data_IF_192782337848
#
_entry.id   IF_192782337848
#
_cell.length_a   1.000
_cell.length_b   1.000
_cell.length_c   1.000
_cell.angle_alpha   90.00
_cell.angle_beta   90.00
_cell.angle_gamma   90.00
#
_symmetry.space_group_name_H-M   'P 1'
#
loop_
_entity.id
_entity.type
_entity.pdbx_description
1 polymer ?
#
# COMPACT_ATOMS: atom_id res chain seq x y z
N UNK A 1 16.49 -7.09 -3.75
CA UNK A 1 16.53 -6.70 -4.68
C UNK A 1 15.49 -5.11 -4.90
N UNK A 2 16.50 -3.74 -4.45
CA UNK A 2 15.38 -2.59 -4.26
C UNK A 2 14.87 -2.03 -5.41
N UNK A 3 14.48 -2.68 -6.57
CA UNK A 3 14.05 -1.54 -7.47
C UNK A 3 12.37 -1.31 -7.25
N UNK A 4 12.20 0.07 -7.03
CA UNK A 4 10.38 0.05 -7.30
C UNK A 4 10.51 1.46 -7.92
N UNK A 5 10.37 0.94 -9.79
CA UNK A 5 10.21 2.01 -10.67
C UNK A 5 9.44 3.17 -10.64
N UNK A 6 8.51 3.37 -9.80
CA UNK A 6 7.94 4.42 -9.82
C UNK A 6 7.14 4.70 -8.40
N UNK A 7 7.80 5.56 -7.31
CA UNK A 7 7.00 5.92 -6.24
C UNK A 7 6.32 7.10 -6.08
N UNK A 8 4.89 7.29 -6.30
CA UNK A 8 4.26 9.09 -5.95
C UNK A 8 3.91 8.86 -4.66
N UNK A 9 3.89 10.09 -4.23
CA UNK A 9 3.39 10.39 -2.12
C UNK A 9 3.40 11.95 -2.40
N UNK A 10 2.44 12.06 -1.80
CA UNK A 10 1.71 13.66 -1.47
C UNK A 10 0.31 13.33 -0.26
N UNK A 11 0.70 14.94 -0.51
CA UNK A 11 -0.33 15.19 1.05
C UNK A 11 -1.00 16.25 0.59
N UNK A 12 -2.22 16.36 0.39
CA UNK A 12 -3.05 17.39 0.09
C UNK A 12 -3.94 17.88 1.68
N UNK A 13 -3.99 19.22 1.82
CA UNK A 13 -4.15 19.80 3.08
C UNK A 13 -5.31 21.70 2.27
N UNK A 14 -6.21 21.18 2.44
CA UNK A 14 -7.32 22.12 2.23
C UNK A 14 -8.52 22.64 3.36
N UNK A 15 -7.82 23.99 4.05
CA UNK A 15 -9.14 24.34 4.71
C UNK A 15 -9.81 25.51 3.78
N UNK A 16 -10.98 25.00 4.02
CA UNK A 16 -12.10 25.62 3.71
C UNK A 16 -12.19 27.44 3.85
N UNK A 17 -11.92 28.21 3.00
CA UNK A 17 -12.01 29.35 3.08
C UNK A 17 -13.32 30.25 3.71
N UNK A 18 -14.36 29.71 3.15
CA UNK A 18 -15.88 30.59 3.12
C UNK A 18 -16.19 30.32 3.99
N UNK A 19 -16.56 31.63 4.65
CA UNK A 19 -16.99 31.93 5.98
C UNK A 19 -16.75 31.85 7.51
N UNK A 20 -15.96 31.92 7.41
CA UNK A 20 -14.56 31.68 8.88
C UNK A 20 -15.36 33.31 9.63
N UNK A 21 -15.53 34.17 9.22
CA UNK A 21 -15.89 35.51 9.28
C UNK A 21 -17.37 35.75 9.07
N UNK A 22 -18.22 34.91 8.89
CA UNK A 22 -19.52 35.65 8.32
C UNK A 22 -20.63 35.50 9.10
N UNK A 23 -21.40 36.40 9.58
CA UNK A 23 -21.83 36.41 10.77
C UNK A 23 -23.60 36.05 10.13
N UNK A 24 -23.68 34.96 11.68
CA UNK A 24 -25.41 34.24 11.32
C UNK A 24 -24.42 32.68 11.01
N UNK A 25 -26.26 31.81 11.51
CA UNK A 25 -25.95 30.58 11.02
C UNK A 25 -25.40 29.79 10.05
N UNK A 26 -25.11 30.37 8.86
CA UNK A 26 -24.66 29.64 8.12
C UNK A 26 -23.12 30.01 8.25
N UNK A 27 -22.34 31.29 8.62
CA UNK A 27 -21.32 30.71 9.37
C UNK A 27 -20.34 30.11 10.14
N UNK A 28 -21.94 29.51 11.42
CA UNK A 28 -21.65 28.17 11.80
C UNK A 28 -21.21 27.25 10.96
N UNK A 29 -22.18 26.86 10.38
CA UNK A 29 -22.37 25.62 10.00
C UNK A 29 -21.29 25.12 8.57
N UNK A 30 -21.03 26.27 7.83
CA UNK A 30 -19.89 26.21 6.82
C UNK A 30 -18.84 26.57 6.72
N UNK A 31 -18.16 27.61 7.91
CA UNK A 31 -17.02 27.70 8.30
C UNK A 31 -16.10 26.79 9.32
N UNK A 32 -14.90 27.06 8.93
CA UNK A 32 -14.10 25.88 9.71
C UNK A 32 -13.56 24.50 9.41
N UNK A 33 -14.05 23.83 8.25
CA UNK A 33 -13.68 22.76 7.70
C UNK A 33 -12.77 22.32 7.27
N UNK A 34 -11.93 21.46 7.29
CA UNK A 34 -10.15 21.68 7.41
C UNK A 34 -10.54 19.73 6.53
N UNK A 35 -9.70 19.35 5.38
CA UNK A 35 -9.36 18.24 4.82
C UNK A 35 -8.45 17.70 4.37
N UNK A 36 -8.02 16.72 4.80
CA UNK A 36 -6.61 16.20 4.70
C UNK A 36 -6.48 14.79 4.20
N UNK A 37 -5.61 14.92 3.39
CA UNK A 37 -5.68 13.39 2.13
C UNK A 37 -3.70 13.36 2.47
N UNK A 38 -3.91 11.80 2.04
CA UNK A 38 -2.39 11.42 2.25
C UNK A 38 -2.37 10.19 1.25
N UNK A 39 -1.98 10.20 0.12
CA UNK A 39 -1.87 8.92 -0.49
C UNK A 39 -0.46 8.76 -1.23
N UNK A 40 -0.45 7.15 -1.60
CA UNK A 40 0.96 6.50 -1.89
C UNK A 40 0.59 5.37 -3.06
N UNK A 41 0.99 6.05 -4.63
CA UNK A 41 0.99 4.74 -5.56
C UNK A 41 2.45 4.49 -5.68
N UNK A 42 2.75 3.36 -5.74
CA UNK A 42 3.89 2.39 -5.65
C UNK A 42 3.75 1.42 -6.98
N UNK A 43 4.65 1.32 -7.84
CA UNK A 43 4.83 0.04 -8.83
C UNK A 43 5.34 -0.32 -7.67
N UNK A 44 4.81 -2.05 -8.12
CA UNK A 44 5.21 -3.17 -7.53
C UNK A 44 6.67 -3.63 -7.60
N UNK A 45 7.64 -4.33 -6.62
CA UNK A 45 8.75 -4.57 -6.41
C UNK A 45 8.75 -6.11 -7.39
N UNK A 46 9.98 -6.23 -8.44
CA UNK A 46 10.30 -7.14 -9.02
C UNK A 46 11.00 -7.97 -8.00
N UNK A 47 10.44 -9.85 -8.36
CA UNK A 47 10.52 -10.76 -7.45
C UNK A 47 11.14 -11.87 -8.48
N UNK A 48 11.38 -13.34 -8.10
CA UNK A 48 12.00 -14.14 -8.69
C UNK A 48 11.49 -15.44 -8.41
N UNK A 49 10.80 -16.11 -9.06
CA UNK A 49 10.37 -17.59 -8.67
C UNK A 49 11.22 -18.50 -7.92
N UNK A 50 10.99 -19.64 -6.86
CA UNK A 50 11.91 -20.33 -6.75
C UNK A 50 11.56 -21.79 -7.51
N UNK A 51 12.27 -22.67 -7.49
CA UNK A 51 12.25 -24.10 -8.21
C UNK A 51 11.57 -25.01 -6.51
N UNK A 52 12.00 -24.25 -5.32
CA UNK A 52 11.52 -24.91 -3.67
C UNK A 52 12.17 -26.31 -3.60
N UNK A 53 13.16 -26.35 -4.42
CA UNK A 53 13.94 -27.81 -3.66
C UNK A 53 15.12 -27.54 -4.91
N UNK A 54 16.42 -28.61 -3.95
CA UNK A 54 18.04 -28.45 -4.12
C UNK A 54 18.26 -29.83 -5.05
N UNK A 55 18.16 -29.98 -6.33
CA UNK A 55 18.18 -31.33 -6.79
C UNK A 55 19.57 -31.67 -6.77
N UNK A 56 20.05 -30.99 -6.10
CA UNK A 56 22.17 -30.78 -6.71
C UNK A 56 22.64 -30.81 -5.52
N UNK A 57 22.11 -30.60 -4.29
CA UNK A 57 22.32 -30.31 -2.91
C UNK A 57 23.51 -28.71 -3.22
N UNK A 58 23.68 -28.08 -3.85
CA UNK A 58 24.20 -26.69 -4.35
C UNK A 58 24.11 -26.06 -3.38
N UNK A 59 22.78 -25.65 -2.13
CA UNK A 59 23.00 -25.38 -1.16
C UNK A 59 23.09 -25.67 -0.12
N UNK A 60 24.04 -26.78 -0.11
CA UNK A 60 24.38 -27.61 1.31
C UNK A 60 25.15 -26.77 1.92
N UNK A 61 25.06 -26.32 3.14
CA UNK A 61 25.86 -25.50 4.32
C UNK A 61 25.67 -24.25 3.96
N UNK A 62 24.59 -23.61 2.86
CA UNK A 62 24.22 -21.90 3.13
C UNK A 62 22.85 -22.32 2.92
N UNK A 63 22.20 -22.98 3.00
CA UNK A 63 20.49 -23.38 3.13
C UNK A 63 19.47 -22.09 3.97
N UNK A 64 20.13 -22.38 5.30
CA UNK A 64 20.01 -21.39 6.17
C UNK A 64 20.25 -20.00 5.92
N UNK A 65 21.13 -19.25 5.35
CA UNK A 65 21.13 -18.22 4.95
C UNK A 65 20.41 -17.40 3.90
N UNK A 66 20.48 -17.95 2.63
CA UNK A 66 19.60 -18.42 1.65
C UNK A 66 18.44 -18.59 1.29
N UNK A 67 17.96 -19.52 1.98
CA UNK A 67 16.69 -20.28 1.27
C UNK A 67 17.03 -21.05 0.46
N UNK A 68 15.99 -22.07 -0.44
CA UNK A 68 16.45 -22.79 -1.63
C UNK A 68 16.42 -21.60 -2.43
N UNK A 69 17.05 -21.05 -3.03
CA UNK A 69 17.24 -19.77 -3.82
C UNK A 69 17.66 -20.45 -5.42
N UNK A 70 17.01 -21.43 -5.91
CA UNK A 70 17.05 -21.71 -6.93
C UNK A 70 16.52 -21.72 -8.03
N UNK A 71 16.50 -21.31 -9.07
CA UNK A 71 15.80 -20.66 -9.99
C UNK A 71 15.03 -21.89 -11.00
N UNK A 72 13.90 -22.05 -11.06
CA UNK A 72 13.52 -23.30 -11.93
C UNK A 72 13.48 -22.90 -13.52
N UNK A 73 12.87 -23.58 -14.79
CA UNK A 73 12.81 -23.12 -16.08
C UNK A 73 11.88 -22.50 -16.26
N UNK A 74 11.89 -21.68 -17.34
CA UNK A 74 10.67 -21.46 -18.09
C UNK A 74 10.40 -22.25 -19.34
N UNK A 75 8.95 -21.90 -19.19
CA UNK A 75 7.92 -23.09 -19.91
C UNK A 75 6.93 -22.14 -20.74
N UNK A 76 7.35 -21.11 -21.01
CA UNK A 76 6.39 -20.13 -21.87
C UNK A 76 7.28 -19.12 -22.59
N UNK A 77 6.80 -18.45 -23.62
CA UNK A 77 7.43 -17.27 -24.27
C UNK A 77 6.98 -16.06 -23.93
N UNK A 78 5.81 -15.80 -22.66
CA UNK A 78 5.08 -14.78 -22.06
C UNK A 78 5.91 -13.45 -21.57
N UNK A 79 6.02 -12.47 -21.76
CA UNK A 79 5.98 -11.50 -21.38
C UNK A 79 6.05 -10.89 -19.97
N UNK A 80 6.66 -11.79 -18.80
CA UNK A 80 5.97 -11.94 -17.71
C UNK A 80 6.20 -10.46 -17.15
N UNK A 81 7.09 -9.84 -17.51
CA UNK A 81 7.89 -8.42 -16.53
C UNK A 81 6.72 -7.55 -16.56
N UNK A 82 5.44 -7.44 -17.42
CA UNK A 82 4.36 -6.37 -17.48
C UNK A 82 3.20 -7.12 -16.91
N UNK A 83 3.35 -8.15 -16.55
CA UNK A 83 1.78 -8.95 -15.87
C UNK A 83 1.68 -8.53 -14.17
N UNK A 84 0.86 -7.98 -13.87
CA UNK A 84 0.55 -8.44 -12.73
C UNK A 84 0.50 -9.78 -12.17
N UNK A 85 0.40 -10.03 -10.64
CA UNK A 85 0.32 -11.38 -10.00
C UNK A 85 -0.77 -12.24 -10.67
N UNK A 86 -1.98 -11.45 -10.82
CA UNK A 86 -3.53 -12.07 -10.96
C UNK A 86 -3.38 -12.25 -12.50
N UNK A 87 -2.56 -11.63 -13.66
CA UNK A 87 -2.38 -12.12 -14.75
C UNK A 87 -1.66 -13.20 -15.12
N UNK A 88 -0.57 -13.59 -14.70
CA UNK A 88 0.32 -14.24 -14.22
C UNK A 88 -0.45 -15.89 -13.98
N UNK A 89 -1.19 -15.19 -13.00
CA UNK A 89 -1.75 -16.96 -12.80
C UNK A 89 -3.22 -17.23 -13.26
N UNK A 90 -3.53 -16.30 -13.85
CA UNK A 90 -4.90 -16.71 -14.90
C UNK A 90 -4.21 -17.04 -16.18
N UNK A 91 -2.69 -16.83 -16.42
CA UNK A 91 -1.82 -17.61 -17.82
C UNK A 91 -1.27 -18.72 -17.31
N UNK A 92 -1.26 -19.22 -16.88
CA UNK A 92 -0.98 -20.82 -15.77
C UNK A 92 -0.43 -20.81 -14.59
N UNK A 93 0.30 -19.66 -13.95
CA UNK A 93 0.86 -19.37 -12.55
C UNK A 93 2.27 -20.51 -12.63
N UNK A 94 1.61 -21.80 -12.27
CA UNK A 94 3.15 -22.48 -12.07
C UNK A 94 3.42 -23.13 -13.00
N UNK A 95 2.26 -23.28 -13.84
CA UNK A 95 2.48 -24.21 -15.46
C UNK A 95 3.26 -23.99 -16.44
N UNK A 96 3.73 -22.16 -15.76
CA UNK A 96 4.87 -21.01 -16.92
C UNK A 96 6.67 -21.70 -16.49
N UNK A 97 6.14 -22.46 -15.56
CA UNK A 97 7.68 -22.78 -14.80
C UNK A 97 7.49 -24.72 -14.92
N UNK A 98 8.80 -25.11 -15.11
CA UNK A 98 9.40 -26.23 -15.02
C UNK A 98 10.21 -26.52 -14.03
N UNK A 99 10.37 -27.89 -13.11
CA UNK A 99 10.60 -27.85 -11.87
C UNK A 99 12.11 -28.56 -12.68
N UNK A 100 13.20 -28.38 -12.14
CA UNK A 100 14.74 -28.85 -12.77
C UNK A 100 15.15 -30.26 -12.64
N UNK A 101 15.86 -31.08 -13.81
CA UNK A 101 15.52 -32.67 -13.34
C UNK A 101 16.64 -32.35 -12.46
N UNK A 102 16.39 -33.74 -12.10
CA UNK A 102 18.29 -34.36 -11.45
C UNK A 102 19.20 -33.91 -11.83
N UNK A 103 20.20 -33.26 -11.48
CA UNK A 103 21.84 -32.60 -11.82
C UNK A 103 21.94 -31.18 -12.10
N UNK A 104 20.85 -30.66 -12.42
CA UNK A 104 20.91 -29.62 -13.28
C UNK A 104 20.51 -28.61 -12.09
N UNK A 105 21.66 -27.54 -11.90
CA UNK A 105 21.84 -26.49 -10.92
C UNK A 105 21.28 -25.85 -10.20
N UNK A 106 21.08 -25.14 -12.06
CA UNK A 106 20.55 -23.52 -11.96
C UNK A 106 19.34 -23.66 -13.74
N UNK A 107 18.01 -23.17 -13.07
CA UNK A 107 17.57 -22.72 -14.18
C UNK A 107 17.65 -21.76 -15.31
N UNK A 108 16.97 -21.83 -16.41
CA UNK A 108 17.17 -20.61 -17.13
C UNK A 108 16.02 -19.41 -17.09
N UNK A 109 15.18 -19.74 -15.87
CA UNK A 109 14.79 -18.27 -15.60
C UNK A 109 15.46 -17.26 -14.98
N UNK A 110 15.40 -16.21 -15.69
CA UNK A 110 15.98 -14.89 -15.25
C UNK A 110 16.06 -14.19 -14.00
N UNK A 111 17.15 -13.19 -13.04
CA UNK A 111 16.41 -12.71 -11.60
C UNK A 111 15.79 -11.88 -11.49
N UNK A 112 14.87 -11.91 -10.91
CA UNK A 112 13.09 -10.78 -10.78
C UNK A 112 12.79 -10.40 -11.95
N UNK A 113 12.27 -11.11 -12.95
CA UNK A 113 11.78 -11.61 -14.37
C UNK A 113 10.34 -11.14 -13.78
N UNK A 114 9.33 -11.20 -12.84
CA UNK A 114 8.34 -10.86 -12.03
C UNK A 114 8.02 -9.41 -11.48
N UNK A 115 6.66 -9.40 -11.65
CA UNK A 115 6.49 -7.99 -10.51
C UNK A 115 5.50 -8.21 -9.47
N UNK A 116 5.47 -7.69 -8.15
CA UNK A 116 4.55 -7.55 -7.42
C UNK A 116 3.25 -7.02 -7.89
N UNK A 117 2.18 -7.39 -7.17
CA UNK A 117 1.09 -5.94 -7.38
C UNK A 117 1.25 -4.76 -6.86
N UNK A 118 0.66 -3.66 -7.53
CA UNK A 118 0.85 -1.81 -7.18
C UNK A 118 0.23 -1.71 -5.89
N UNK A 119 1.10 -0.57 -5.16
CA UNK A 119 0.55 -0.62 -4.08
C UNK A 119 -0.55 1.08 -4.47
N UNK A 120 -1.72 1.20 -4.34
CA UNK A 120 -2.36 2.17 -4.50
C UNK A 120 -3.05 2.14 -2.64
N UNK A 121 -2.34 3.59 -2.33
CA UNK A 121 -3.28 3.87 -0.87
C UNK A 121 -3.85 5.27 -0.84
N UNK A 122 -5.06 5.79 -0.57
CA UNK A 122 -5.40 7.25 -0.20
C UNK A 122 -6.07 7.11 0.92
N UNK A 123 -5.21 7.73 2.09
CA UNK A 123 -6.22 7.83 3.81
C UNK A 123 -6.49 9.55 3.78
N UNK A 124 -7.78 9.52 4.15
CA UNK A 124 -8.31 10.76 4.38
C UNK A 124 -8.54 11.26 5.80
N UNK A 125 -8.69 12.74 5.97
CA UNK A 125 -8.96 13.22 7.43
C UNK A 125 -9.71 14.16 6.90
N UNK A 126 -11.59 14.47 7.74
CA UNK A 126 -12.42 15.40 7.64
C UNK A 126 -11.85 16.24 8.86
N UNK A 127 -12.18 17.42 9.26
CA UNK A 127 -11.93 18.41 10.37
C UNK A 127 -12.90 19.21 10.53
N UNK A 128 -13.76 19.58 11.27
CA UNK A 128 -14.79 20.27 11.52
C UNK A 128 -14.18 21.22 12.78
N UNK A 129 -14.17 22.73 12.72
CA UNK A 129 -13.83 23.34 14.13
C UNK A 129 -15.56 24.33 14.31
N UNK A 130 -15.82 24.21 15.26
CA UNK A 130 -17.02 24.97 15.57
C UNK A 130 -17.15 25.71 16.77
N UNK A 131 -17.51 26.89 17.40
CA UNK A 131 -17.49 27.54 18.02
C UNK A 131 -18.75 27.45 18.81
N UNK A 132 -19.03 26.70 19.81
CA UNK A 132 -20.20 26.97 20.49
C UNK A 132 -20.82 28.03 21.55
N UNK A 133 -19.78 28.49 22.20
CA UNK A 133 -20.01 29.85 22.96
C UNK A 133 -19.01 30.14 23.47
N UNK A 134 -18.34 31.43 23.95
CA UNK A 134 -17.89 31.99 24.27
C UNK A 134 -16.25 31.74 25.13
N UNK A 135 -15.22 30.81 24.69
CA UNK A 135 -14.27 29.96 25.55
C UNK A 135 -14.51 28.73 25.40
N UNK A 136 -15.78 28.13 24.03
CA UNK A 136 -15.96 26.70 23.80
C UNK A 136 -15.81 26.18 22.72
N UNK A 137 -15.03 25.37 22.02
CA UNK A 137 -14.84 24.85 20.54
C UNK A 137 -15.14 23.62 20.33
N UNK A 138 -15.81 22.88 19.64
CA UNK A 138 -16.08 21.92 18.92
C UNK A 138 -15.03 21.40 18.01
N UNK A 139 -14.57 20.25 18.52
CA UNK A 139 -13.62 19.86 17.07
C UNK A 139 -14.55 18.46 16.32
N UNK A 140 -14.97 18.10 15.86
CA UNK A 140 -15.16 16.92 14.76
C UNK A 140 -14.16 16.57 14.22
N UNK A 141 -13.77 15.23 13.75
CA UNK A 141 -12.80 15.01 13.52
C UNK A 141 -13.18 12.97 12.90
N UNK A 142 -13.11 13.03 11.28
CA UNK A 142 -12.99 11.96 10.95
C UNK A 142 -12.18 11.34 10.21
N UNK A 143 -11.42 10.07 10.49
CA UNK A 143 -10.59 9.64 9.38
C UNK A 143 -10.94 8.34 9.16
N UNK A 144 -9.90 8.17 7.34
CA UNK A 144 -10.81 7.29 6.77
C UNK A 144 -9.42 6.51 6.30
N UNK A 145 -8.77 5.41 6.65
CA UNK A 145 -7.45 4.48 6.27
C UNK A 145 -7.88 3.86 5.13
N UNK A 146 -7.30 3.82 3.86
CA UNK A 146 -7.32 3.30 2.72
C UNK A 146 -9.00 3.08 2.16
N UNK A 147 -9.51 4.82 1.93
CA UNK A 147 -10.62 4.77 1.77
C UNK A 147 -11.38 4.40 0.37
N UNK A 148 -10.07 4.00 -0.86
CA UNK A 148 -10.25 3.59 -1.96
C UNK A 148 -10.41 1.42 -1.82
N UNK A 149 -10.42 1.16 -0.54
CA UNK A 149 -10.00 0.09 -0.28
C UNK A 149 -9.26 -0.46 -1.20
N UNK A 150 -8.33 -0.05 -1.31
CA UNK A 150 -7.17 -1.13 -2.32
C UNK A 150 -6.67 -2.05 -1.76
N UNK A 151 -6.16 -2.80 -2.49
CA UNK A 151 -5.32 -4.19 -1.46
C UNK A 151 -3.75 -3.55 -1.45
N UNK A 152 -3.56 -3.84 -0.28
CA UNK A 152 -1.95 -3.66 -0.08
C UNK A 152 -1.00 -4.66 -0.11
N UNK A 153 -0.18 -4.08 -0.87
CA UNK A 153 0.93 -5.15 -1.47
C UNK A 153 1.60 -6.48 -0.75
N UNK A 154 2.00 -7.49 -0.97
CA UNK A 154 1.86 -8.67 -0.32
C UNK A 154 3.07 -8.71 0.90
N UNK A 155 2.55 -8.43 1.86
CA UNK A 155 4.00 -8.01 3.29
C UNK A 155 3.30 -7.43 4.35
N UNK A 156 2.27 -7.15 4.37
CA UNK A 156 1.43 -6.57 5.94
C UNK A 156 -0.43 -6.82 4.72
N UNK A 157 -0.99 -7.86 5.86
CA UNK A 157 -2.27 -7.90 5.57
C UNK A 157 -3.57 -7.62 6.85
N UNK A 158 -2.59 -7.01 7.70
CA UNK A 158 -3.38 -6.00 8.56
C UNK A 158 -4.41 -4.53 7.89
N UNK A 159 -5.58 -5.53 7.43
CA UNK A 159 -6.90 -4.31 7.13
C UNK A 159 -6.26 -3.35 8.28
N UNK A 160 -6.27 -2.30 8.07
CA UNK A 160 -6.62 -1.04 9.25
C UNK A 160 -8.05 -0.71 8.98
N UNK A 161 -8.95 -1.35 9.42
CA UNK A 161 -10.48 -0.80 9.66
C UNK A 161 -10.38 0.98 9.69
N UNK A 162 -10.74 1.68 9.04
CA UNK A 162 -11.22 3.10 9.49
C UNK A 162 -11.80 3.35 11.29
N UNK A 163 -10.47 3.70 11.90
CA UNK A 163 -11.01 3.70 13.29
C UNK A 163 -11.01 4.72 13.69
N UNK A 164 -11.61 5.62 14.89
CA UNK A 164 -11.29 6.34 15.26
C UNK A 164 -12.81 7.70 15.00
N UNK A 165 -13.62 8.01 15.76
CA UNK A 165 -14.83 9.14 15.58
C UNK A 165 -13.90 9.36 16.64
N UNK A 166 -13.11 10.65 16.86
CA UNK A 166 -12.24 11.31 18.41
C UNK A 166 -12.89 12.55 17.89
N UNK A 167 -13.96 12.71 19.39
CA UNK A 167 -14.28 14.21 19.73
C UNK A 167 -13.93 14.70 20.84
N UNK A 168 -13.05 15.29 20.35
CA UNK A 168 -12.09 16.23 20.97
C UNK A 168 -13.31 17.66 21.45
N UNK A 169 -12.92 17.91 23.12
CA UNK A 169 -13.51 19.30 23.42
C UNK A 169 -11.93 19.39 24.14
N UNK A 170 -11.45 20.50 23.43
CA UNK A 170 -10.72 21.18 24.06
C UNK A 170 -11.49 22.25 25.22
N UNK A 171 -10.97 22.15 26.24
CA UNK A 171 -11.26 22.77 27.50
C UNK A 171 -9.76 23.65 27.84
N UNK A 172 -10.78 24.91 27.09
CA UNK A 172 -9.58 25.85 27.43
C UNK A 172 -9.77 26.66 28.50
N UNK A 173 -8.68 26.34 29.49
CA UNK A 173 -7.95 27.05 30.89
C UNK A 173 -8.11 28.46 30.03
N UNK A 174 -9.13 29.16 30.72
CA UNK A 174 -8.88 30.73 30.39
C UNK A 174 -7.70 31.48 30.78
N UNK A 175 -7.38 32.79 30.52
CA UNK A 175 -7.07 33.90 31.42
C UNK A 175 -7.84 34.69 31.33
#
# INVERSE_FOLDING_TARGET
>A
SYDRPNRFTGNFVYEIPALRNQPGVIGHILGGWQVNSFFTFQSGQPFTVLNGSDPTGALNGIAGLVGLAIRPNLNTTLDMSRMSVTELLNAGGRSLFSTLPPGVRVGNVGRNPLRADRLGQIDMGFIKNTRIAEGHNLQFRAEMYNATNSRKSMGNRRRQPARLFRVAIPVLVGW
#
